data_IF_990674220802
#
_entry.id   IF_990674220802
#
_cell.length_a   1.000
_cell.length_b   1.000
_cell.length_c   1.000
_cell.angle_alpha   90.00
_cell.angle_beta   90.00
_cell.angle_gamma   90.00
#
_symmetry.space_group_name_H-M   'P 1'
#
loop_
_entity.id
_entity.type
_entity.pdbx_description
1 polymer ?
#
# COMPACT_ATOMS: atom_id res chain seq x y z
N UNK A 1 -81.36 -16.59 -25.34
CA UNK A 1 -80.60 -17.49 -24.27
C UNK A 1 -79.06 -16.64 -24.25
N UNK A 2 -79.29 -16.33 -22.93
CA UNK A 2 -78.08 -15.45 -22.74
C UNK A 2 -76.69 -15.81 -22.26
N UNK A 3 -75.78 -16.68 -23.11
CA UNK A 3 -74.42 -17.14 -22.74
C UNK A 3 -73.63 -15.76 -21.92
N UNK A 4 -73.66 -15.93 -20.39
CA UNK A 4 -72.04 -15.00 -20.09
C UNK A 4 -70.88 -15.56 -19.77
N UNK A 5 -69.73 -15.22 -20.39
CA UNK A 5 -69.00 -15.77 -20.28
C UNK A 5 -67.93 -14.94 -19.41
N UNK A 6 -67.37 -15.96 -18.64
CA UNK A 6 -66.71 -14.73 -17.50
C UNK A 6 -65.23 -15.05 -17.83
N UNK A 7 -64.46 -13.95 -18.06
CA UNK A 7 -63.26 -13.38 -17.61
C UNK A 7 -62.90 -13.63 -16.48
N UNK A 8 -61.75 -14.52 -16.29
CA UNK A 8 -61.05 -14.58 -14.97
C UNK A 8 -59.64 -13.68 -15.39
N UNK A 9 -59.39 -12.97 -14.45
CA UNK A 9 -57.94 -12.29 -14.29
C UNK A 9 -56.95 -12.90 -13.23
N UNK A 10 -55.75 -13.51 -14.12
CA UNK A 10 -54.96 -13.71 -13.48
C UNK A 10 -54.20 -12.66 -13.28
N UNK A 11 -53.76 -12.29 -11.68
CA UNK A 11 -52.72 -11.57 -11.11
C UNK A 11 -51.91 -11.86 -10.47
N UNK A 12 -50.88 -12.42 -11.86
CA UNK A 12 -49.29 -12.61 -11.76
C UNK A 12 -48.69 -11.66 -11.22
N UNK A 13 -48.44 -11.91 -9.70
CA UNK A 13 -47.56 -10.89 -8.81
C UNK A 13 -46.28 -11.28 -9.00
N UNK A 14 -45.56 -10.68 -9.89
CA UNK A 14 -43.77 -10.18 -10.00
C UNK A 14 -42.94 -10.23 -8.76
N UNK A 15 -42.80 -11.06 -8.05
CA UNK A 15 -42.33 -10.91 -7.07
C UNK A 15 -40.50 -10.71 -7.54
N UNK A 16 -40.33 -9.43 -6.87
CA UNK A 16 -38.78 -8.33 -7.30
C UNK A 16 -38.39 -9.05 -6.35
N UNK A 17 -36.97 -10.00 -6.16
CA UNK A 17 -35.60 -10.36 -5.28
C UNK A 17 -35.02 -8.75 -5.40
N UNK A 18 -35.17 -7.96 -4.59
CA UNK A 18 -33.92 -7.39 -4.13
C UNK A 18 -33.19 -7.93 -3.29
N UNK A 19 -31.77 -8.43 -4.50
CA UNK A 19 -30.30 -9.14 -4.05
C UNK A 19 -29.70 -7.33 -3.10
N UNK A 20 -29.78 -7.53 -1.97
CA UNK A 20 -29.02 -6.35 -1.09
C UNK A 20 -27.77 -6.40 -1.15
N UNK A 21 -26.97 -6.30 -1.79
CA UNK A 21 -25.37 -5.91 -1.62
C UNK A 21 -25.34 -5.42 -0.55
N UNK A 22 -25.22 -6.44 0.58
CA UNK A 22 -24.44 -5.82 1.87
C UNK A 22 -22.94 -5.90 1.55
N UNK A 23 -22.49 -5.18 1.82
CA UNK A 23 -20.64 -4.25 2.02
C UNK A 23 -20.34 -5.76 3.02
N UNK A 24 -19.57 -6.82 2.34
CA UNK A 24 -19.23 -8.06 3.29
C UNK A 24 -18.00 -7.30 4.57
N UNK A 25 -18.88 -7.19 6.21
CA UNK A 25 -18.14 -6.58 7.06
C UNK A 25 -16.91 -7.58 6.97
N UNK A 26 -15.96 -7.00 7.16
CA UNK A 26 -14.41 -7.28 7.44
C UNK A 26 -14.46 -8.28 8.70
N UNK A 27 -13.54 -9.33 8.44
CA UNK A 27 -13.60 -10.01 9.27
C UNK A 27 -12.84 -9.46 11.16
N UNK A 28 -14.06 -9.38 12.31
CA UNK A 28 -13.92 -8.68 13.17
C UNK A 28 -12.49 -9.71 13.71
N UNK A 29 -11.48 -9.89 14.06
CA UNK A 29 -10.38 -10.75 14.84
C UNK A 29 -10.69 -10.37 16.59
N UNK A 30 -11.23 -11.42 16.85
CA UNK A 30 -11.97 -12.57 17.46
C UNK A 30 -10.69 -13.05 18.64
N UNK A 31 -8.99 -13.20 18.22
CA UNK A 31 -8.23 -13.14 19.28
C UNK A 31 -8.18 -12.35 20.47
N UNK A 32 -7.84 -12.75 21.81
CA UNK A 32 -7.05 -11.88 22.62
C UNK A 32 -6.19 -11.01 22.22
N UNK A 33 -6.56 -9.44 22.97
CA UNK A 33 -5.48 -8.93 22.33
C UNK A 33 -3.86 -9.01 23.25
N UNK A 34 -3.21 -8.67 22.11
CA UNK A 34 -1.63 -9.17 22.76
C UNK A 34 -1.75 -7.53 24.04
N UNK A 35 -1.11 -8.12 25.09
CA UNK A 35 -0.56 -7.44 26.34
C UNK A 35 0.53 -6.55 25.55
N UNK A 36 0.12 -5.16 25.53
CA UNK A 36 1.35 -3.96 25.29
C UNK A 36 1.35 -3.60 26.87
N UNK A 37 2.61 -3.87 27.00
CA UNK A 37 3.02 -3.47 28.18
C UNK A 37 4.30 -2.16 28.00
N UNK A 38 4.25 -2.13 27.00
CA UNK A 38 4.80 -0.67 26.82
C UNK A 38 4.91 -0.13 25.55
N UNK A 39 5.09 1.14 24.67
CA UNK A 39 5.16 1.65 23.77
C UNK A 39 6.23 1.22 23.21
N UNK A 40 7.64 0.69 24.03
CA UNK A 40 8.81 0.53 23.60
C UNK A 40 8.55 -1.19 23.18
N UNK A 41 8.01 -1.80 23.79
CA UNK A 41 7.89 -3.23 23.23
C UNK A 41 6.86 -3.38 21.76
N UNK A 42 6.15 -2.28 21.65
CA UNK A 42 4.99 -1.97 20.48
C UNK A 42 6.11 -2.15 19.02
N UNK A 43 7.06 -0.88 19.61
CA UNK A 43 7.71 -0.25 18.32
C UNK A 43 8.93 -1.61 18.22
N UNK A 44 9.75 -2.36 19.16
CA UNK A 44 10.34 -3.58 18.79
C UNK A 44 9.57 -4.64 18.30
N UNK A 45 8.84 -4.71 18.64
CA UNK A 45 7.55 -5.93 17.84
C UNK A 45 7.34 -5.42 16.04
N UNK A 46 7.17 -4.09 15.86
CA UNK A 46 7.14 -3.33 14.89
C UNK A 46 8.57 -3.76 14.06
N UNK A 47 9.24 -2.85 14.58
CA UNK A 47 10.92 -3.11 14.39
C UNK A 47 11.24 -4.86 13.67
N UNK A 48 10.73 -5.74 14.70
CA UNK A 48 11.42 -6.80 14.37
C UNK A 48 10.62 -7.42 13.24
N UNK A 49 9.29 -7.41 12.76
CA UNK A 49 8.43 -7.46 11.73
C UNK A 49 9.30 -6.71 10.84
N UNK A 50 9.13 -6.02 10.48
CA UNK A 50 10.09 -5.32 9.42
C UNK A 50 11.38 -5.71 8.97
N UNK A 51 12.03 -6.18 10.02
CA UNK A 51 12.88 -6.73 9.38
C UNK A 51 12.93 -8.44 9.76
N UNK A 52 12.14 -8.98 9.63
CA UNK A 52 11.72 -10.82 9.31
C UNK A 52 11.65 -10.47 7.87
N UNK A 53 10.92 -9.25 7.31
CA UNK A 53 11.32 -9.16 5.85
C UNK A 53 12.17 -8.78 5.06
N UNK A 54 13.37 -9.54 4.32
CA UNK A 54 14.28 -9.07 3.85
C UNK A 54 14.54 -8.82 2.88
N UNK A 55 13.73 -9.48 2.18
CA UNK A 55 13.33 -9.08 0.03
C UNK A 55 11.92 -9.60 -0.02
N UNK A 56 11.30 -8.79 -0.89
CA UNK A 56 10.06 -8.96 -1.58
C UNK A 56 10.18 -9.21 -3.25
N UNK A 57 9.65 -10.19 -3.47
CA UNK A 57 9.76 -10.12 -4.51
C UNK A 57 7.74 -10.22 -5.31
N UNK A 58 6.93 -9.82 -5.42
CA UNK A 58 5.70 -9.94 -6.57
C UNK A 58 5.29 -9.33 -7.79
N UNK A 59 4.07 -9.75 -8.30
CA UNK A 59 3.39 -9.68 -9.23
C UNK A 59 2.54 -8.10 -8.89
N UNK A 60 2.35 -7.15 -9.06
CA UNK A 60 1.42 -5.86 -8.55
C UNK A 60 0.54 -5.29 -9.54
N UNK A 61 -0.63 -4.90 -8.91
CA UNK A 61 -1.30 -4.08 -10.12
C UNK A 61 -1.67 -2.85 -9.80
N UNK A 62 -1.27 -1.68 -10.19
CA UNK A 62 -1.22 -0.42 -9.63
C UNK A 62 -2.27 0.26 -9.76
N UNK A 63 -3.20 0.94 -9.42
CA UNK A 63 -4.24 2.01 -10.24
C UNK A 63 -4.08 3.04 -9.56
N UNK A 64 -3.65 4.01 -10.39
CA UNK A 64 -3.31 5.34 -9.78
C UNK A 64 -4.71 6.29 -10.20
N UNK A 65 -5.60 7.42 -9.38
CA UNK A 65 -6.72 7.93 -9.97
C UNK A 65 -6.59 9.14 -9.33
N UNK A 66 -7.08 10.91 -10.33
CA UNK A 66 -7.08 11.57 -9.81
C UNK A 66 -8.11 12.11 -10.82
N UNK A 67 -7.92 13.83 -10.54
CA UNK A 67 -9.11 14.53 -11.09
C UNK A 67 -8.99 14.67 -13.23
N UNK A 68 -7.25 14.44 -13.43
CA UNK A 68 -7.45 14.13 -15.10
C UNK A 68 -6.38 12.53 -15.39
N UNK A 69 -6.24 11.87 -14.45
CA UNK A 69 -5.44 10.81 -14.28
C UNK A 69 -6.49 9.28 -13.56
N UNK A 70 -6.03 8.99 -14.43
CA UNK A 70 -7.00 7.16 -14.05
C UNK A 70 -6.41 5.81 -15.16
N UNK A 71 -5.04 5.87 -14.58
CA UNK A 71 -4.18 4.56 -15.19
C UNK A 71 -3.96 3.27 -14.24
N UNK A 72 -4.07 2.03 -15.14
CA UNK A 72 -3.97 0.99 -14.12
C UNK A 72 -2.88 0.29 -15.31
N UNK A 73 -1.97 -0.44 -14.26
CA UNK A 73 -0.45 -0.22 -14.75
C UNK A 73 0.09 -2.04 -13.87
N UNK A 74 0.42 -2.93 -15.05
CA UNK A 74 1.08 -4.30 -14.51
C UNK A 74 2.75 -3.99 -14.07
N UNK A 75 2.64 -4.13 -13.04
CA UNK A 75 4.35 -4.10 -12.76
C UNK A 75 5.14 -5.85 -11.79
N UNK A 76 5.91 -5.61 -11.84
CA UNK A 76 7.30 -6.32 -10.95
C UNK A 76 7.82 -5.46 -9.97
N UNK A 77 7.58 -5.92 -8.88
CA UNK A 77 7.82 -5.19 -7.92
C UNK A 77 8.95 -6.53 -7.09
N UNK A 78 10.30 -5.72 -6.86
CA UNK A 78 11.39 -6.14 -6.16
C UNK A 78 11.79 -5.45 -5.09
N UNK A 79 11.89 -5.45 -4.16
CA UNK A 79 12.28 -5.05 -2.77
C UNK A 79 13.52 -5.67 -2.28
N UNK A 80 14.84 -4.99 -1.81
CA UNK A 80 15.24 -5.67 -1.17
C UNK A 80 16.09 -4.99 0.89
N UNK A 81 15.80 -5.33 2.08
CA UNK A 81 15.87 -4.39 2.90
C UNK A 81 15.36 -3.41 2.95
N UNK A 82 16.02 -2.23 2.91
CA UNK A 82 15.53 -0.51 3.20
C UNK A 82 16.28 0.11 1.42
N UNK A 83 17.11 -0.60 0.92
CA UNK A 83 18.04 -0.31 0.18
C UNK A 83 17.76 -0.40 -1.33
N UNK A 84 17.35 -1.31 -1.97
CA UNK A 84 17.01 -1.56 -2.92
C UNK A 84 15.42 -1.82 -3.43
N UNK A 85 15.16 -1.11 -4.74
CA UNK A 85 13.66 -1.46 -5.10
C UNK A 85 13.37 -1.26 -6.39
N UNK A 86 13.08 -2.30 -7.40
CA UNK A 86 13.14 -2.15 -8.47
C UNK A 86 11.89 -2.26 -9.16
N UNK A 87 10.73 -1.70 -10.03
CA UNK A 87 9.65 -1.38 -10.17
C UNK A 87 9.64 -1.97 -12.17
N UNK A 88 9.56 -2.99 -12.60
CA UNK A 88 9.12 -2.98 -14.16
C UNK A 88 7.85 -2.96 -14.59
N UNK A 89 7.18 -1.62 -15.00
CA UNK A 89 5.98 -1.99 -15.22
C UNK A 89 5.69 -2.33 -16.72
N UNK A 90 4.74 -3.23 -17.56
CA UNK A 90 4.48 -3.52 -18.37
C UNK A 90 3.16 -3.50 -19.16
N UNK A 91 2.79 -3.52 -20.63
CA UNK A 91 1.79 -3.38 -21.52
C UNK A 91 0.87 -4.84 -20.90
N UNK A 92 -0.18 -4.91 -21.67
CA UNK A 92 -0.83 -6.06 -22.05
C UNK A 92 -0.54 -7.02 -22.51
N UNK A 93 0.55 -6.67 -23.65
CA UNK A 93 1.34 -7.97 -24.52
C UNK A 93 2.47 -8.06 -23.85
N UNK A 94 2.62 -7.61 -21.91
CA UNK A 94 3.81 -8.08 -21.58
C UNK A 94 5.23 -7.35 -21.85
N UNK A 95 5.27 -6.24 -22.64
CA UNK A 95 6.47 -5.63 -23.13
C UNK A 95 6.72 -4.90 -22.20
N UNK A 96 7.65 -4.27 -22.26
CA UNK A 96 8.16 -3.13 -20.60
C UNK A 96 8.02 -1.95 -21.31
N UNK A 97 7.52 -1.17 -20.33
CA UNK A 97 6.79 0.27 -20.82
C UNK A 97 7.89 0.93 -19.78
N UNK A 98 8.58 0.82 -18.78
CA UNK A 98 9.68 1.62 -17.66
C UNK A 98 9.91 0.55 -17.00
N UNK A 99 11.06 0.87 -16.70
CA UNK A 99 11.84 0.68 -15.65
C UNK A 99 12.17 1.56 -14.28
N UNK A 100 11.90 1.21 -12.85
CA UNK A 100 12.18 2.46 -12.38
C UNK A 100 13.64 1.35 -11.23
N UNK A 101 14.03 2.26 -10.98
CA UNK A 101 14.95 1.02 -10.03
C UNK A 101 15.35 2.40 -8.85
N UNK A 102 16.19 1.58 -7.59
CA UNK A 102 16.39 2.78 -6.25
C UNK A 102 17.57 1.62 -6.20
N UNK A 103 19.08 2.51 -5.64
CA UNK A 103 19.80 1.39 -4.75
C UNK A 103 20.36 2.72 -4.16
N UNK A 104 20.00 2.62 -2.85
CA UNK A 104 20.70 3.96 -2.04
C UNK A 104 20.76 4.92 -2.30
N UNK A 105 21.60 5.67 -2.53
CA UNK A 105 21.52 7.24 -3.49
C UNK A 105 21.52 7.30 -5.07
N UNK A 106 21.18 6.03 -5.64
CA UNK A 106 20.91 5.82 -7.18
C UNK A 106 19.88 5.96 -7.56
N UNK A 107 19.26 6.74 -8.14
CA UNK A 107 17.85 6.43 -8.92
C UNK A 107 18.08 6.27 -10.27
N UNK A 108 17.51 4.97 -10.96
CA UNK A 108 17.46 5.21 -12.23
C UNK A 108 15.99 4.86 -12.91
N UNK A 109 15.40 5.57 -14.20
CA UNK A 109 14.44 5.29 -14.86
C UNK A 109 14.66 4.89 -15.90
N UNK A 110 14.44 3.97 -16.70
CA UNK A 110 14.56 3.50 -18.25
C UNK A 110 13.21 3.39 -19.19
N UNK A 111 13.00 4.53 -20.03
CA UNK A 111 12.02 4.29 -21.36
C UNK A 111 12.52 3.50 -22.21
N UNK A 112 11.99 2.37 -22.70
CA UNK A 112 12.47 1.04 -23.57
C UNK A 112 11.78 2.26 -25.05
N UNK A 113 11.21 2.77 -24.94
CA UNK A 113 10.31 4.01 -26.44
C UNK A 113 11.17 4.39 -26.68
N UNK A 114 12.07 5.48 -25.76
CA UNK A 114 13.06 6.10 -26.60
C UNK A 114 14.18 5.71 -26.02
N UNK A 115 14.87 4.52 -25.48
CA UNK A 115 15.89 3.97 -25.38
C UNK A 115 16.52 4.60 -24.18
N UNK A 116 16.17 5.75 -23.51
CA UNK A 116 16.43 6.89 -22.62
C UNK A 116 16.62 6.44 -21.03
N UNK A 117 17.98 5.81 -20.71
CA UNK A 117 17.85 6.35 -19.19
C UNK A 117 17.81 7.60 -18.61
N UNK A 118 17.07 7.75 -17.58
CA UNK A 118 17.59 8.99 -16.97
C UNK A 118 18.23 8.97 -15.37
N UNK A 119 18.45 9.60 -14.44
CA UNK A 119 18.88 9.88 -13.36
C UNK A 119 18.88 10.40 -12.20
N UNK A 120 19.28 10.18 -11.45
CA UNK A 120 19.27 11.31 -10.00
C UNK A 120 18.20 12.38 -10.22
N UNK A 121 18.10 13.38 -10.10
CA UNK A 121 17.31 14.42 -10.09
C UNK A 121 15.87 14.71 -11.14
N UNK A 122 16.23 14.43 -12.56
CA UNK A 122 15.64 13.91 -13.38
C UNK A 122 14.43 12.78 -12.91
N UNK A 123 14.31 11.61 -12.37
CA UNK A 123 13.61 10.90 -11.88
C UNK A 123 12.96 11.16 -11.22
N UNK A 124 13.54 11.97 -9.81
CA UNK A 124 12.31 12.69 -8.87
C UNK A 124 11.92 13.96 -9.51
N UNK A 125 11.73 14.87 -10.29
CA UNK A 125 10.73 15.41 -11.05
C UNK A 125 9.73 14.83 -12.24
N UNK A 126 10.45 13.63 -13.13
CA UNK A 126 9.18 12.87 -13.43
C UNK A 126 8.68 11.92 -12.50
N UNK A 127 8.86 11.41 -11.31
CA UNK A 127 7.93 11.17 -10.67
C UNK A 127 6.83 11.80 -9.86
N UNK A 128 7.38 13.32 -9.36
CA UNK A 128 6.65 14.67 -8.68
C UNK A 128 5.84 14.75 -10.57
N UNK A 129 5.44 14.77 -11.36
CA UNK A 129 4.69 14.86 -12.45
C UNK A 129 3.89 13.65 -11.99
N UNK A 130 4.01 12.50 -12.04
CA UNK A 130 3.27 11.53 -12.17
C UNK A 130 2.18 11.28 -10.48
N UNK A 131 3.16 11.44 -9.70
CA UNK A 131 2.44 11.61 -8.08
C UNK A 131 1.82 12.84 -7.85
N UNK A 132 2.36 13.82 -8.48
CA UNK A 132 1.93 15.00 -7.80
C UNK A 132 2.85 15.70 -6.40
N UNK A 133 3.32 14.94 -6.07
CA UNK A 133 4.68 15.19 -4.74
C UNK A 133 5.37 14.09 -4.72
N UNK A 134 6.30 14.84 -4.06
CA UNK A 134 7.79 14.08 -3.71
C UNK A 134 7.13 13.17 -2.71
N UNK A 135 7.73 12.14 -2.61
CA UNK A 135 7.50 11.01 -1.58
C UNK A 135 9.00 10.75 -1.95
N UNK A 136 9.68 10.46 -1.05
CA UNK A 136 10.73 9.14 -0.92
C UNK A 136 10.83 8.03 -0.91
N UNK A 137 11.71 7.84 -1.74
CA UNK A 137 11.79 5.70 -2.02
C UNK A 137 12.11 4.96 -0.94
N UNK A 138 12.56 5.36 0.09
CA UNK A 138 13.07 5.28 1.27
C UNK A 138 11.84 4.56 2.27
N UNK A 139 10.67 5.67 2.17
CA UNK A 139 9.79 5.57 2.63
C UNK A 139 8.67 4.72 1.33
N UNK A 140 8.93 4.77 0.36
CA UNK A 140 8.45 3.73 -0.70
C UNK A 140 8.59 2.18 -0.19
N UNK A 141 10.02 1.96 -0.18
CA UNK A 141 10.33 0.65 0.32
C UNK A 141 9.67 0.04 1.72
N UNK A 142 9.55 1.10 2.80
CA UNK A 142 9.04 0.18 3.85
C UNK A 142 7.51 0.59 4.08
N UNK A 143 6.78 1.27 2.76
CA UNK A 143 5.30 0.95 2.63
C UNK A 143 4.88 -0.09 1.93
N UNK A 144 5.94 -0.33 1.04
CA UNK A 144 5.95 -1.82 -0.22
C UNK A 144 5.59 -2.73 0.91
N UNK A 145 6.39 -2.85 1.94
CA UNK A 145 7.17 -3.72 2.78
C UNK A 145 6.12 -4.08 4.02
N UNK A 146 5.39 -3.51 4.15
CA UNK A 146 3.87 -3.14 5.06
C UNK A 146 5.11 -3.06 6.22
N UNK A 147 5.69 -2.00 6.40
CA UNK A 147 6.50 -1.44 7.22
C UNK A 147 6.07 0.25 7.72
N UNK A 148 6.41 0.52 8.62
CA UNK A 148 6.27 2.05 9.05
C UNK A 148 8.02 2.74 8.65
N UNK A 149 7.70 3.73 7.86
CA UNK A 149 9.22 4.52 7.40
C UNK A 149 9.68 4.90 8.61
N UNK A 150 10.95 4.99 8.33
CA UNK A 150 12.02 5.66 9.45
C UNK A 150 11.45 4.80 11.57
N UNK A 151 11.27 4.21 11.56
CA UNK A 151 10.78 3.71 12.92
C UNK A 151 11.47 3.56 14.16
N UNK A 152 12.74 3.36 13.42
CA UNK A 152 13.89 4.05 14.81
C UNK A 152 13.96 5.66 15.09
N UNK A 153 13.72 5.68 13.83
CA UNK A 153 13.83 7.76 14.57
C UNK A 153 12.70 8.55 14.90
N UNK A 154 11.46 7.72 15.43
CA UNK A 154 10.04 8.31 15.54
C UNK A 154 10.37 8.48 17.05
N UNK A 155 9.96 9.13 17.56
CA UNK A 155 9.80 9.71 19.12
C UNK A 155 8.25 9.94 19.31
N UNK A 156 7.57 8.96 19.88
CA UNK A 156 6.02 9.68 20.35
C UNK A 156 5.51 10.43 21.53
N UNK A 157 4.72 11.10 21.05
CA UNK A 157 4.15 12.15 22.23
C UNK A 157 2.34 11.88 21.89
N UNK A 158 1.90 10.74 21.63
CA UNK A 158 0.51 10.70 22.12
C UNK A 158 0.56 8.90 21.85
N UNK A 159 -0.11 8.01 22.46
CA UNK A 159 -0.95 7.09 22.12
C UNK A 159 -2.03 6.78 22.90
N UNK A 160 -3.46 6.84 21.92
CA UNK A 160 -4.86 6.08 22.50
C UNK A 160 -5.37 5.37 21.40
N UNK A 161 -5.96 4.92 22.09
CA UNK A 161 -6.96 3.50 21.42
C UNK A 161 -8.53 4.79 20.90
N UNK A 162 -8.71 4.11 19.77
CA UNK A 162 -9.88 4.47 18.69
C UNK A 162 -10.87 3.96 19.67
N UNK A 163 -11.80 4.73 18.70
CA UNK A 163 -13.12 4.37 19.99
C UNK A 163 -14.05 3.18 20.09
N UNK A 164 -13.77 1.94 19.20
CA UNK A 164 -14.20 0.83 19.26
C UNK A 164 -13.00 0.45 20.04
N UNK A 165 -11.85 0.30 20.42
CA UNK A 165 -10.60 -0.16 20.64
C UNK A 165 -9.86 -1.35 19.84
N UNK A 166 -10.17 -1.18 18.52
CA UNK A 166 -9.56 -2.12 17.65
C UNK A 166 -8.28 -1.45 17.18
N UNK A 167 -7.84 -0.28 17.43
CA UNK A 167 -6.89 0.45 16.56
C UNK A 167 -6.06 1.37 17.89
N UNK A 168 -4.80 1.12 17.95
CA UNK A 168 -3.87 2.24 18.64
C UNK A 168 -3.49 3.13 17.76
N UNK A 169 -3.69 3.89 18.05
CA UNK A 169 -3.30 5.53 17.13
C UNK A 169 -2.23 5.86 18.35
N UNK A 170 -1.44 6.49 17.41
CA UNK A 170 0.27 6.85 17.66
C UNK A 170 0.56 7.87 17.34
N UNK A 171 0.86 9.06 17.79
CA UNK A 171 1.39 10.21 17.19
C UNK A 171 2.97 9.85 17.72
N UNK A 172 3.60 10.57 16.39
CA UNK A 172 5.06 10.49 16.93
C UNK A 172 5.73 12.09 16.06
N UNK A 173 6.93 12.06 16.07
CA UNK A 173 7.88 13.28 15.80
C UNK A 173 9.14 12.10 15.36
N UNK A 174 9.37 12.41 13.97
CA UNK A 174 10.84 11.89 13.45
C UNK A 174 11.36 12.85 13.93
N UNK A 175 12.59 12.19 14.51
CA UNK A 175 13.78 13.26 15.48
C UNK A 175 15.00 14.03 14.35
N UNK A 176 15.00 13.12 13.17
CA UNK A 176 15.81 13.56 12.11
C UNK A 176 15.30 14.62 11.30
N UNK A 177 14.27 14.83 10.99
CA UNK A 177 13.70 15.67 9.81
C UNK A 177 12.41 16.77 10.56
N UNK A 178 12.10 16.18 11.72
CA UNK A 178 10.88 17.35 12.65
C UNK A 178 9.53 17.01 12.22
N UNK A 179 9.44 15.95 10.88
CA UNK A 179 8.35 15.38 10.20
C UNK A 179 7.53 14.73 11.45
N UNK A 180 5.57 14.72 11.55
CA UNK A 180 4.77 14.22 12.50
C UNK A 180 4.45 12.73 11.47
N UNK A 181 4.68 11.70 12.01
CA UNK A 181 4.20 10.68 11.17
C UNK A 181 3.34 10.17 12.09
N UNK A 182 2.07 9.86 11.95
CA UNK A 182 1.00 9.51 12.89
C UNK A 182 0.51 8.27 12.31
N UNK A 183 0.58 7.05 13.37
CA UNK A 183 0.01 5.39 12.68
C UNK A 183 -0.75 5.15 13.44
N UNK A 184 -1.44 3.65 12.87
CA UNK A 184 -2.38 2.78 13.50
C UNK A 184 -1.96 1.45 13.11
N UNK A 185 -1.95 1.14 14.60
CA UNK A 185 -1.93 -0.96 14.55
C UNK A 185 -3.02 -1.15 15.07
N UNK A 186 -3.24 -2.93 14.57
CA UNK A 186 -4.05 -2.86 14.84
C UNK A 186 -4.09 -4.05 16.20
N UNK A 187 -5.34 -3.48 17.17
CA UNK A 187 -5.11 -4.15 18.37
C UNK A 187 -5.26 -5.86 19.01
N UNK A 188 -5.37 -6.56 17.87
CA UNK A 188 -5.30 -7.92 17.95
C UNK A 188 -3.83 -8.42 17.31
N UNK A 189 -3.46 -7.77 16.04
CA UNK A 189 -2.42 -8.73 15.66
C UNK A 189 -0.90 -7.60 15.53
N UNK A 190 -1.39 -6.40 16.27
CA UNK A 190 -0.39 -5.37 16.11
C UNK A 190 0.15 -5.18 14.43
N UNK A 191 -0.61 -5.03 13.64
CA UNK A 191 -0.12 -4.95 12.09
C UNK A 191 -0.78 -3.71 11.99
N UNK A 192 0.36 -2.81 11.24
CA UNK A 192 0.04 -1.50 10.32
C UNK A 192 -1.24 -1.03 9.88
N UNK A 193 -2.06 -0.61 10.36
CA UNK A 193 -3.07 -0.33 9.52
C UNK A 193 -3.13 1.24 8.76
N UNK A 194 -2.49 1.81 9.25
CA UNK A 194 -2.54 3.35 8.34
C UNK A 194 -1.40 4.72 8.65
N UNK A 195 -0.98 5.20 8.14
CA UNK A 195 -0.05 6.13 8.36
C UNK A 195 -0.58 7.62 7.89
N UNK A 196 -0.10 8.57 8.66
CA UNK A 196 -0.36 10.14 7.75
C UNK A 196 1.40 10.36 8.36
N UNK A 197 2.02 10.88 6.54
CA UNK A 197 2.66 12.16 7.14
C UNK A 197 2.41 13.59 7.11
N UNK A 198 3.00 14.19 7.70
CA UNK A 198 2.82 15.47 7.84
C UNK A 198 4.05 16.12 7.83
N UNK A 199 4.06 17.75 6.99
CA UNK A 199 5.20 18.33 6.88
C UNK A 199 4.48 19.57 7.59
N UNK A 200 5.39 20.33 8.75
CA UNK A 200 4.40 21.65 9.31
C UNK A 200 3.14 20.98 9.47
N UNK A 201 2.70 22.30 8.49
CA UNK A 201 0.69 21.99 9.26
C UNK A 201 0.07 20.99 7.65
N UNK A 202 1.17 20.75 6.93
CA UNK A 202 0.69 20.08 5.66
C UNK A 202 0.40 18.45 5.90
N UNK A 203 -0.36 18.16 5.78
CA UNK A 203 -0.39 17.02 5.52
C UNK A 203 0.07 16.34 3.76
N UNK A 204 1.05 15.24 3.97
CA UNK A 204 1.59 14.85 2.34
C UNK A 204 1.11 13.66 2.13
N UNK A 205 0.87 12.66 2.74
CA UNK A 205 0.17 11.79 1.95
C UNK A 205 -0.33 10.83 2.93
N UNK A 206 -1.11 9.61 2.95
CA UNK A 206 -1.74 8.90 3.84
C UNK A 206 -1.15 7.74 3.35
N UNK A 207 -1.35 6.52 4.13
CA UNK A 207 -1.62 5.25 3.85
C UNK A 207 -1.89 4.23 4.40
N UNK A 208 -2.86 3.26 3.83
CA UNK A 208 -3.41 1.99 4.76
C UNK A 208 -2.78 0.86 4.51
N UNK A 209 -3.20 0.04 4.61
CA UNK A 209 -2.54 -1.64 4.67
C UNK A 209 -3.36 -2.24 4.89
N UNK A 210 -4.27 -3.37 4.16
CA UNK A 210 -5.37 -3.91 3.65
C UNK A 210 -5.18 -5.65 3.18
N UNK A 211 -5.67 -6.96 3.60
CA UNK A 211 -6.00 -8.21 2.90
C UNK A 211 -4.54 -8.30 3.25
N UNK A 212 -4.00 -8.44 5.19
CA UNK A 212 -3.05 -9.55 5.09
C UNK A 212 -3.29 -11.31 4.88
N UNK A 213 -2.21 -11.15 4.60
CA UNK A 213 -2.05 -12.99 4.33
C UNK A 213 -1.41 -13.33 4.77
N UNK A 214 -0.67 -14.73 5.30
CA UNK A 214 0.25 -15.55 5.50
C UNK A 214 1.20 -15.51 4.32
N UNK A 215 2.60 -15.06 4.21
CA UNK A 215 3.22 -15.60 3.24
C UNK A 215 4.41 -16.48 3.78
N UNK A 216 4.72 -17.65 3.63
CA UNK A 216 5.40 -18.37 4.64
C UNK A 216 4.85 -18.37 5.80
N UNK A 217 5.17 -17.50 7.06
CA UNK A 217 5.36 -17.87 8.37
C UNK A 217 4.96 -15.84 8.63
N UNK A 218 4.84 -15.41 7.88
CA UNK A 218 4.74 -13.88 7.61
C UNK A 218 3.89 -13.17 7.62
N UNK A 219 2.95 -12.38 8.30
CA UNK A 219 1.86 -11.36 7.63
C UNK A 219 2.70 -10.37 6.64
N UNK A 220 1.97 -10.45 5.60
CA UNK A 220 2.20 -9.31 4.10
C UNK A 220 1.03 -8.83 3.72
N UNK A 221 0.58 -7.59 3.78
CA UNK A 221 -0.32 -6.75 3.54
C UNK A 221 -0.25 -6.88 1.48
N UNK A 222 -1.52 -7.39 1.51
CA UNK A 222 -1.92 -7.48 -0.46
C UNK A 222 -2.42 -6.22 -0.90
N UNK A 223 -2.65 -5.74 0.08
CA UNK A 223 -3.17 -3.95 -0.71
C UNK A 223 -2.68 -2.90 0.21
N UNK A 224 -2.16 -1.81 -0.81
CA UNK A 224 -1.98 -0.87 -0.20
C UNK A 224 -2.58 0.18 -0.85
N UNK A 225 -2.95 1.38 -0.26
CA UNK A 225 -3.61 2.43 -0.95
C UNK A 225 -2.65 3.82 -0.28
N UNK A 226 -2.28 4.51 -0.99
CA UNK A 226 -2.21 5.60 -0.55
C UNK A 226 -2.56 6.92 -0.94
N UNK A 227 -3.53 7.85 -0.59
CA UNK A 227 -4.04 9.11 -0.52
C UNK A 227 -3.10 9.86 -0.73
N UNK A 228 -3.68 11.20 -1.64
CA UNK A 228 -2.70 12.61 -1.83
C UNK A 228 -3.82 13.31 -1.86
N UNK A 229 -3.85 14.00 -0.60
CA UNK A 229 -5.24 14.63 -0.47
C UNK A 229 -5.02 16.36 -1.50
N UNK A 230 -3.98 16.65 -1.52
CA UNK A 230 -3.76 17.91 -1.75
C UNK A 230 -3.94 17.74 -3.45
N UNK A 231 -3.40 16.94 -3.79
CA UNK A 231 -3.78 16.25 -5.23
C UNK A 231 -5.64 15.68 -5.57
N UNK A 232 -6.03 15.36 -4.54
CA UNK A 232 -7.07 14.05 -5.23
C UNK A 232 -6.78 13.20 -5.62
N UNK A 233 -5.70 12.40 -5.39
CA UNK A 233 -5.39 11.27 -5.72
C UNK A 233 -4.97 10.22 -4.82
N UNK A 234 -5.70 9.24 -5.36
CA UNK A 234 -5.01 7.96 -4.79
C UNK A 234 -4.12 6.71 -5.41
N UNK A 235 -3.78 6.22 -5.28
CA UNK A 235 -2.65 4.85 -5.57
C UNK A 235 -3.33 3.62 -5.04
N UNK A 236 -3.94 2.85 -5.57
CA UNK A 236 -3.95 1.59 -5.07
C UNK A 236 -3.16 0.13 -5.51
N UNK A 237 -1.81 -0.56 -4.60
CA UNK A 237 -1.40 -1.42 -4.90
C UNK A 237 -2.18 -2.14 -4.77
N UNK A 238 -2.19 -3.66 -5.34
CA UNK A 238 -2.82 -4.73 -5.68
C UNK A 238 -1.35 -5.70 -5.70
N UNK A 239 -1.40 -6.92 -4.62
CA UNK A 239 -0.04 -7.79 -5.01
C UNK A 239 -1.06 -8.84 -5.02
N UNK A 240 -0.10 -9.55 -6.36
CA UNK A 240 -0.64 -11.43 -6.65
C UNK A 240 1.09 -12.06 -6.51
N UNK A 241 0.87 -13.37 -6.23
CA UNK A 241 2.26 -14.10 -6.33
C UNK A 241 3.53 -13.39 -5.07
N UNK A 242 3.07 -13.39 -4.26
CA UNK A 242 4.40 -13.00 -3.09
C UNK A 242 5.10 -13.41 -2.76
N UNK A 243 6.35 -13.74 -2.85
CA UNK A 243 7.58 -13.95 -2.61
C UNK A 243 8.54 -13.46 -1.38
N UNK A 244 8.53 -13.60 -0.53
CA UNK A 244 9.39 -13.15 0.66
C UNK A 244 10.57 -13.89 1.06
N UNK A 245 11.71 -13.64 1.16
CA UNK A 245 12.99 -14.18 1.80
C UNK A 245 13.44 -15.12 0.42
N UNK A 246 13.80 -14.53 -0.58
CA UNK A 246 13.79 -15.24 -1.52
C UNK A 246 15.53 -15.63 -1.71
N UNK A 247 16.29 -14.30 -1.11
CA UNK A 247 17.80 -14.22 -1.59
C UNK A 247 17.56 -13.54 -2.62
N UNK A 248 17.39 -12.32 -2.52
CA UNK A 248 17.10 -11.67 -4.00
C UNK A 248 18.42 -10.98 -4.21
N UNK A 249 19.43 -11.25 -5.35
CA UNK A 249 20.62 -10.68 -5.68
C UNK A 249 20.50 -9.52 -5.62
N UNK A 250 21.54 -8.51 -5.73
CA UNK A 250 21.69 -6.93 -5.69
C UNK A 250 22.07 -6.89 -7.23
N UNK A 251 22.52 -7.41 -8.32
CA UNK A 251 22.01 -7.70 -9.76
C UNK A 251 20.98 -7.60 -10.33
N UNK A 252 20.19 -7.69 -10.02
CA UNK A 252 18.63 -7.66 -9.84
C UNK A 252 18.09 -6.34 -9.78
N UNK A 253 18.71 -5.52 -9.27
CA UNK A 253 18.75 -3.95 -9.25
C UNK A 253 19.50 -3.84 -10.05
N UNK A 254 20.49 -3.59 -11.06
CA UNK A 254 21.11 -3.32 -12.37
C UNK A 254 19.78 -3.55 -13.23
N UNK A 255 19.90 -2.22 -14.62
CA UNK A 255 19.79 -2.75 -15.72
C UNK A 255 20.60 -3.31 -16.40
N UNK A 256 19.95 -4.46 -17.27
CA UNK A 256 20.06 -5.63 -18.15
C UNK A 256 21.47 -4.33 -19.08
N UNK A 257 23.02 -4.75 -19.62
CA UNK A 257 23.37 -4.64 -20.53
C UNK A 257 22.47 -4.72 -21.85
N UNK A 258 22.17 -3.81 -22.94
CA UNK A 258 21.35 -3.76 -23.91
C UNK A 258 22.25 -4.47 -24.81
#
# INVERSE_FOLDING_TARGET
>A
MRIFLRRSVVVGGLLVFLVSCQPKALPVSTGAKPEIQTLSSLFSTLEARKSAIQDVKAFVRTKISGENLNQSLRQTLLVKGNEAMRVDTYNLFRQVLGVLIYEGEKTLMYDPRENRVISGEEVWESMRRILGTYIDFGDYISVFSGGIPHLSHLRTKVAKWNSDQTVLQIETINQKTGERVDFGVDAYTLLPKSLILTRGTREIYRVYWYDYKKVDKLDFAHKVVIEIKSKKQSIVVRYSEVMINQGISLDAFELAPG
#
